data_IF_514804122270
#
_entry.id   IF_514804122270
#
_cell.length_a   1.000
_cell.length_b   1.000
_cell.length_c   1.000
_cell.angle_alpha   90.00
_cell.angle_beta   90.00
_cell.angle_gamma   90.00
#
_symmetry.space_group_name_H-M   'P 1'
#
loop_
_entity.id
_entity.type
_entity.pdbx_description
1 polymer ?
#
# COMPACT_ATOMS: atom_id res chain seq x y z
N UNK A 1 50.59 -13.17 8.78
CA UNK A 1 49.95 -12.13 9.05
C UNK A 1 48.63 -12.37 8.84
N UNK A 2 47.28 -11.99 9.85
CA UNK A 2 46.00 -12.03 9.62
C UNK A 2 45.16 -12.07 8.15
N UNK A 3 44.70 -13.36 8.18
CA UNK A 3 43.12 -13.45 7.72
C UNK A 3 42.81 -14.53 8.13
N UNK A 4 41.80 -14.27 8.94
CA UNK A 4 40.63 -15.41 10.18
C UNK A 4 39.61 -15.47 10.63
N UNK A 5 39.15 -13.92 10.70
CA UNK A 5 38.55 -13.74 11.81
C UNK A 5 37.25 -12.87 11.26
N UNK A 6 36.75 -12.43 9.60
CA UNK A 6 35.83 -12.43 8.99
C UNK A 6 34.89 -13.09 9.19
N UNK A 7 34.63 -14.17 8.90
CA UNK A 7 34.10 -15.40 8.24
C UNK A 7 32.96 -15.94 9.42
N UNK A 8 33.34 -15.49 10.60
CA UNK A 8 32.00 -16.49 11.65
C UNK A 8 31.06 -15.73 11.99
N UNK A 9 31.12 -14.24 12.14
CA UNK A 9 30.40 -13.70 12.53
C UNK A 9 28.89 -13.72 11.29
N UNK A 10 29.03 -13.39 9.75
CA UNK A 10 27.73 -13.91 8.91
C UNK A 10 27.18 -14.74 9.53
N UNK A 11 27.96 -15.89 9.42
CA UNK A 11 27.75 -17.57 9.74
C UNK A 11 26.73 -17.37 11.03
N UNK A 12 27.02 -17.10 11.90
CA UNK A 12 26.14 -16.69 13.13
C UNK A 12 25.00 -16.14 12.82
N UNK A 13 24.80 -15.23 12.48
CA UNK A 13 23.98 -14.07 12.23
C UNK A 13 23.21 -15.23 10.93
N UNK A 14 23.34 -15.73 9.80
CA UNK A 14 22.69 -16.66 8.92
C UNK A 14 22.04 -17.71 9.52
N UNK A 15 22.52 -17.95 10.68
CA UNK A 15 22.12 -19.51 11.09
C UNK A 15 21.35 -19.25 12.33
N UNK A 16 21.21 -17.61 13.26
CA UNK A 16 19.55 -17.38 13.94
C UNK A 16 18.87 -16.69 12.91
N UNK A 17 19.36 -16.50 11.83
CA UNK A 17 18.08 -15.81 10.74
C UNK A 17 17.81 -17.16 10.51
N UNK A 18 18.45 -18.25 9.97
CA UNK A 18 17.64 -19.32 9.76
C UNK A 18 16.43 -19.96 10.74
N UNK A 19 17.25 -19.64 11.98
CA UNK A 19 16.61 -20.17 13.00
C UNK A 19 14.81 -19.40 13.58
N UNK A 20 14.63 -18.20 12.87
CA UNK A 20 13.68 -17.29 12.73
C UNK A 20 13.74 -16.62 14.63
N UNK A 21 15.14 -16.43 14.82
CA UNK A 21 15.27 -16.12 16.40
C UNK A 21 15.55 -14.45 16.09
N UNK A 22 14.98 -13.88 15.28
CA UNK A 22 15.18 -12.06 14.87
C UNK A 22 15.71 -11.65 16.05
N UNK A 23 15.17 -12.15 17.32
CA UNK A 23 15.02 -10.97 18.58
C UNK A 23 16.67 -10.86 18.77
N UNK A 24 17.13 -12.12 18.89
CA UNK A 24 18.37 -12.69 18.97
C UNK A 24 19.33 -12.26 18.34
N UNK A 25 19.08 -11.93 17.15
CA UNK A 25 20.00 -12.07 15.61
C UNK A 25 19.53 -10.33 16.28
N UNK A 26 19.16 -9.60 16.42
CA UNK A 26 18.93 -8.27 16.97
C UNK A 26 20.36 -7.77 17.69
N UNK A 27 19.89 -8.61 18.78
CA UNK A 27 21.15 -8.41 20.43
C UNK A 27 22.26 -8.62 19.75
N UNK A 28 22.73 -9.46 18.96
CA UNK A 28 23.80 -10.02 18.52
C UNK A 28 24.67 -8.97 17.39
N UNK A 29 23.52 -8.72 16.05
CA UNK A 29 23.64 -7.40 15.90
C UNK A 29 23.89 -6.22 16.58
N UNK A 30 23.73 -5.89 17.25
CA UNK A 30 24.36 -4.55 17.73
C UNK A 30 25.28 -4.48 18.72
N UNK A 31 25.58 -6.01 18.93
CA UNK A 31 27.41 -5.80 19.66
C UNK A 31 28.20 -6.23 18.63
N UNK A 32 28.12 -6.64 17.76
CA UNK A 32 29.14 -6.53 16.61
C UNK A 32 29.76 -5.26 16.32
N UNK A 33 31.07 -4.98 16.60
CA UNK A 33 31.98 -3.79 15.68
C UNK A 33 31.95 -3.81 13.94
N UNK A 34 31.93 -2.34 14.78
CA UNK A 34 31.69 -2.00 13.47
C UNK A 34 32.02 -2.14 11.81
N UNK A 35 33.54 -2.51 12.14
CA UNK A 35 34.54 -3.49 11.12
C UNK A 35 33.87 -4.34 10.23
N UNK A 36 33.29 -5.15 11.71
CA UNK A 36 32.81 -6.32 11.12
C UNK A 36 31.39 -6.63 10.56
N UNK A 37 30.40 -5.30 11.14
CA UNK A 37 29.44 -4.77 10.25
C UNK A 37 29.72 -4.69 8.62
N UNK A 38 30.36 -3.95 8.40
CA UNK A 38 30.92 -3.26 7.58
C UNK A 38 31.07 -4.57 6.42
N UNK A 39 31.93 -5.41 7.17
CA UNK A 39 32.13 -6.57 6.19
C UNK A 39 31.34 -7.72 5.88
N UNK A 40 30.35 -7.79 6.92
CA UNK A 40 29.08 -8.38 6.24
C UNK A 40 27.81 -8.09 5.75
N UNK A 41 28.10 -6.49 5.57
CA UNK A 41 26.74 -5.84 4.95
C UNK A 41 26.27 -6.75 3.24
N UNK A 42 27.44 -6.82 3.09
CA UNK A 42 26.95 -7.92 1.34
C UNK A 42 26.36 -8.56 1.45
N UNK A 43 26.75 -9.36 2.31
CA UNK A 43 26.16 -10.81 2.33
C UNK A 43 24.56 -10.84 3.58
N UNK A 44 24.22 -9.91 3.67
CA UNK A 44 23.13 -9.93 4.18
C UNK A 44 22.01 -9.47 3.56
N UNK A 45 21.14 -10.67 3.23
CA UNK A 45 19.79 -10.84 2.31
C UNK A 45 18.92 -10.03 3.15
N UNK A 46 19.00 -8.14 2.90
CA UNK A 46 18.21 -7.32 3.66
C UNK A 46 16.47 -7.73 2.82
N UNK A 47 16.29 -8.05 1.05
CA UNK A 47 15.04 -8.62 0.62
C UNK A 47 14.22 -9.92 1.12
N UNK A 48 14.79 -10.69 1.93
CA UNK A 48 14.39 -11.27 2.76
C UNK A 48 13.66 -10.95 4.20
N UNK A 49 14.35 -9.96 4.64
CA UNK A 49 13.94 -9.61 6.00
C UNK A 49 12.67 -8.50 5.69
N UNK A 50 13.19 -8.28 3.99
CA UNK A 50 11.34 -7.17 3.97
C UNK A 50 10.33 -8.04 3.51
N UNK A 51 10.80 -9.05 3.11
CA UNK A 51 9.18 -10.26 2.97
C UNK A 51 8.62 -10.81 4.08
N UNK A 52 9.86 -11.22 5.15
CA UNK A 52 9.42 -11.69 6.49
C UNK A 52 8.83 -10.78 7.52
N UNK A 53 8.83 -9.36 6.92
CA UNK A 53 7.79 -8.37 7.93
C UNK A 53 6.54 -8.88 8.15
N UNK A 54 5.70 -8.58 9.25
CA UNK A 54 6.18 -8.12 10.63
C UNK A 54 7.33 -8.59 11.54
N UNK A 55 7.55 -9.90 11.05
CA UNK A 55 7.99 -11.27 12.15
C UNK A 55 9.63 -10.39 12.39
N UNK A 56 10.52 -9.65 11.45
CA UNK A 56 11.93 -9.74 11.40
C UNK A 56 11.89 -8.01 11.60
N UNK A 57 11.24 -7.34 12.28
CA UNK A 57 11.04 -6.01 12.76
C UNK A 57 11.44 -5.53 13.49
N UNK A 58 12.15 -6.34 14.44
CA UNK A 58 13.21 -6.06 15.43
C UNK A 58 14.39 -6.29 14.90
N UNK A 59 14.75 -7.42 14.08
CA UNK A 59 16.08 -7.47 13.06
C UNK A 59 16.33 -6.24 12.54
N UNK A 60 15.52 -5.67 11.54
CA UNK A 60 15.50 -4.31 10.89
C UNK A 60 15.60 -3.27 11.56
N UNK A 61 14.96 -2.94 12.65
CA UNK A 61 15.42 -2.03 13.28
C UNK A 61 16.85 -1.89 13.56
N UNK A 62 17.02 -2.85 14.52
CA UNK A 62 18.20 -2.78 14.89
C UNK A 62 19.25 -2.76 13.51
N UNK A 63 19.53 -3.09 12.84
CA UNK A 63 20.16 -2.96 11.61
C UNK A 63 20.18 -1.58 10.65
N UNK A 64 19.12 -1.01 10.69
CA UNK A 64 19.29 0.25 10.31
C UNK A 64 19.28 1.24 11.51
N UNK A 65 19.48 0.99 12.22
CA UNK A 65 20.09 1.95 13.74
C UNK A 65 21.79 1.86 13.46
N UNK A 66 22.22 0.38 13.25
CA UNK A 66 23.71 0.42 13.18
C UNK A 66 24.37 1.18 11.66
N UNK A 67 23.53 1.11 11.05
CA UNK A 67 23.57 1.16 9.54
C UNK A 67 23.68 3.22 9.97
N UNK A 68 22.67 3.97 10.24
CA UNK A 68 22.95 5.40 10.91
C UNK A 68 24.19 5.85 11.46
N UNK A 69 24.80 4.97 12.21
CA UNK A 69 25.88 4.94 13.60
C UNK A 69 27.02 4.78 12.36
N UNK A 70 27.05 4.03 11.21
CA UNK A 70 28.14 3.78 10.57
C UNK A 70 28.31 4.82 9.25
N UNK A 71 27.02 5.91 9.46
CA UNK A 71 27.31 6.92 8.05
C UNK A 71 27.37 6.54 6.63
N UNK A 72 26.63 4.87 6.60
CA UNK A 72 26.38 4.26 5.25
C UNK A 72 25.50 4.68 4.69
N UNK A 73 25.65 5.57 3.45
CA UNK A 73 24.78 6.23 2.77
C UNK A 73 24.64 5.13 1.10
N UNK A 74 24.86 3.95 1.03
CA UNK A 74 24.92 3.16 -0.01
C UNK A 74 23.01 2.93 -0.15
N UNK A 75 22.21 3.30 -1.12
CA UNK A 75 21.01 3.24 -1.27
C UNK A 75 20.43 2.52 -1.82
N UNK A 76 21.54 1.47 -2.59
CA UNK A 76 21.07 0.43 -3.28
C UNK A 76 21.00 -1.16 -2.32
N UNK A 77 22.36 -0.91 -1.23
CA UNK A 77 22.38 -2.35 -0.66
C UNK A 77 20.81 -2.02 0.33
N UNK A 78 20.60 -0.74 0.64
CA UNK A 78 19.81 -0.74 1.66
C UNK A 78 18.37 -0.35 1.58
N UNK A 79 18.02 -0.75 0.09
CA UNK A 79 16.74 -1.34 -0.40
C UNK A 79 15.19 -0.54 0.60
N UNK A 80 15.82 1.12 0.62
CA UNK A 80 14.85 1.80 1.56
C UNK A 80 13.40 1.73 0.72
N UNK A 81 13.90 2.40 0.13
CA UNK A 81 12.12 2.18 -0.67
C UNK A 81 11.37 1.02 -0.34
N UNK A 82 11.95 0.03 -0.76
CA UNK A 82 11.42 -1.27 -1.13
C UNK A 82 10.50 -1.57 1.03
N UNK A 83 11.65 -0.99 1.41
CA UNK A 83 11.36 -1.13 2.93
C UNK A 83 9.97 -0.01 3.76
N UNK A 84 10.14 1.37 2.71
CA UNK A 84 9.15 2.14 2.91
C UNK A 84 8.10 1.54 2.35
N UNK A 85 7.32 1.33 1.51
CA UNK A 85 6.25 0.43 1.02
C UNK A 85 5.65 -0.40 1.75
N UNK A 86 6.84 -1.48 2.09
CA UNK A 86 6.09 -2.58 2.93
C UNK A 86 5.58 -2.17 3.91
N UNK A 87 6.54 -1.13 4.51
CA UNK A 87 5.68 -0.39 6.28
C UNK A 87 4.35 0.30 6.16
N UNK A 88 4.53 1.10 4.54
CA UNK A 88 2.90 1.59 4.65
C UNK A 88 2.05 0.76 4.22
N UNK A 89 2.14 -0.37 3.46
CA UNK A 89 1.48 -1.26 2.91
C UNK A 89 0.98 -2.17 4.12
N UNK A 90 2.03 -2.60 5.35
CA UNK A 90 1.24 -3.19 6.45
C UNK A 90 1.29 -2.21 7.51
N UNK A 91 0.89 -1.06 8.22
CA UNK A 91 0.45 0.25 8.85
C UNK A 91 -1.09 0.41 8.12
N UNK A 92 -1.44 0.30 6.59
CA UNK A 92 -2.71 0.24 5.93
C UNK A 92 -3.12 -0.83 6.51
N UNK A 93 -2.48 -2.07 6.79
CA UNK A 93 -3.56 -3.14 6.79
C UNK A 93 -3.96 -3.95 7.48
N UNK A 94 -2.64 -3.40 8.88
CA UNK A 94 -2.75 -4.07 10.20
C UNK A 94 -2.43 -2.70 11.16
N UNK A 95 -3.16 -2.28 11.70
CA UNK A 95 -3.22 -1.74 13.14
C UNK A 95 -2.92 -2.11 14.69
N UNK A 96 -1.43 -2.95 14.06
CA UNK A 96 -1.06 -3.42 15.40
C UNK A 96 -0.56 -2.17 16.10
N UNK A 97 -1.17 -1.44 16.92
CA UNK A 97 -0.49 -0.26 17.51
C UNK A 97 0.27 -1.27 18.56
N UNK A 98 0.86 -2.55 19.01
CA UNK A 98 1.85 -2.98 19.89
C UNK A 98 3.16 -2.66 19.36
N UNK A 99 3.38 -2.45 17.96
CA UNK A 99 4.60 -2.65 17.78
C UNK A 99 4.75 -1.04 17.08
N UNK A 100 4.28 -0.34 17.90
CA UNK A 100 4.08 1.29 16.89
C UNK A 100 6.01 1.69 17.32
N UNK A 101 6.36 1.72 18.57
CA UNK A 101 7.56 2.48 19.41
C UNK A 101 8.42 1.74 18.32
N UNK A 102 8.96 0.31 17.97
CA UNK A 102 9.88 -0.46 16.93
C UNK A 102 9.33 0.56 15.34
N UNK A 103 8.17 0.80 14.99
CA UNK A 103 7.85 1.08 13.52
C UNK A 103 8.72 2.94 13.59
N UNK A 104 7.88 3.36 14.76
CA UNK A 104 8.99 4.65 15.14
C UNK A 104 9.84 5.30 14.66
N UNK A 105 11.14 3.94 15.57
CA UNK A 105 12.46 3.98 15.60
C UNK A 105 12.91 3.85 14.32
N UNK A 106 12.39 2.64 13.56
CA UNK A 106 12.88 2.10 11.94
C UNK A 106 12.74 3.03 10.94
N UNK A 107 11.25 3.94 11.07
CA UNK A 107 11.19 5.12 10.41
C UNK A 107 12.07 6.36 10.52
N UNK A 108 12.65 6.49 11.81
CA UNK A 108 13.86 7.96 12.16
C UNK A 108 14.77 6.91 11.71
N UNK A 109 15.34 6.23 11.98
CA UNK A 109 16.39 5.56 11.26
C UNK A 109 16.66 5.73 9.71
N UNK A 110 15.56 5.22 8.91
CA UNK A 110 15.25 5.43 7.87
C UNK A 110 15.77 6.88 6.88
N UNK A 111 14.69 8.27 7.75
CA UNK A 111 14.77 9.29 7.30
C UNK A 111 16.04 9.96 8.06
N UNK A 112 17.05 9.40 8.43
CA UNK A 112 18.29 9.86 8.67
C UNK A 112 19.22 9.22 7.95
N UNK A 113 19.31 8.16 7.10
CA UNK A 113 19.74 7.40 5.79
C UNK A 113 19.56 7.80 4.98
N UNK A 114 18.09 8.56 4.55
CA UNK A 114 17.63 8.80 3.02
C UNK A 114 16.76 9.92 3.79
N UNK A 115 16.83 11.49 3.78
CA UNK A 115 16.03 12.10 3.98
C UNK A 115 14.96 12.74 2.68
N UNK A 116 15.26 12.47 1.48
CA UNK A 116 14.09 12.06 0.47
C UNK A 116 13.19 11.42 0.22
N UNK A 117 13.32 10.18 0.73
CA UNK A 117 12.40 9.21 1.17
C UNK A 117 11.12 9.41 1.61
N UNK A 118 11.15 10.69 2.57
CA UNK A 118 9.92 11.29 2.93
C UNK A 118 9.35 12.34 1.88
N UNK A 119 10.17 13.13 1.00
CA UNK A 119 9.69 13.79 0.12
C UNK A 119 8.88 13.47 -0.90
N UNK A 120 9.39 11.68 -1.41
CA UNK A 120 8.71 11.01 -2.63
C UNK A 120 7.64 10.71 -2.12
N UNK A 121 7.40 9.92 -0.55
CA UNK A 121 6.18 9.56 0.38
C UNK A 121 4.96 10.77 0.01
N UNK A 122 5.61 12.14 -0.16
CA UNK A 122 4.67 13.58 0.39
C UNK A 122 4.07 13.60 -1.08
N UNK A 123 4.94 13.28 -1.96
CA UNK A 123 4.62 13.67 -3.22
C UNK A 123 4.15 12.24 -3.89
N UNK A 124 3.99 11.32 -3.58
CA UNK A 124 3.14 10.52 -4.27
C UNK A 124 1.66 10.33 -3.61
N UNK A 125 1.34 10.39 -1.99
CA UNK A 125 0.26 11.38 -1.44
C UNK A 125 -0.30 11.94 -2.04
N UNK A 126 0.09 13.13 -2.23
CA UNK A 126 -0.30 14.97 -3.18
C UNK A 126 -0.35 14.03 -4.82
N UNK A 127 -0.04 13.17 -4.86
CA UNK A 127 -0.40 12.87 -6.56
C UNK A 127 -1.58 12.05 -6.33
N UNK A 128 -1.60 11.01 -5.48
CA UNK A 128 -3.14 10.19 -4.79
C UNK A 128 -4.22 11.05 -4.75
N UNK A 129 -4.00 12.84 -3.99
CA UNK A 129 -4.92 13.31 -3.43
C UNK A 129 -5.41 14.27 -4.82
N UNK A 130 -4.33 14.42 -5.62
CA UNK A 130 -4.89 15.25 -6.97
C UNK A 130 -6.02 13.68 -8.02
N UNK A 131 -5.31 12.69 -8.15
CA UNK A 131 -5.74 11.99 -8.49
C UNK A 131 -7.55 11.68 -8.09
N UNK A 132 -7.81 11.38 -6.50
CA UNK A 132 -8.80 11.65 -5.90
C UNK A 132 -9.44 12.42 -6.21
N UNK A 133 -8.81 13.37 -5.94
CA UNK A 133 -9.76 14.97 -6.52
C UNK A 133 -10.17 15.04 -7.70
N UNK A 134 -9.42 14.58 -8.78
CA UNK A 134 -9.48 14.32 -10.27
C UNK A 134 -10.54 13.48 -10.36
N UNK A 135 -10.97 12.25 -9.64
CA UNK A 135 -11.88 11.47 -9.34
C UNK A 135 -13.33 12.01 -8.86
N UNK A 136 -13.27 13.11 -7.76
CA UNK A 136 -13.82 13.61 -7.51
C UNK A 136 -14.73 14.43 -7.89
N UNK A 137 -13.75 15.78 -8.69
CA UNK A 137 -14.66 16.95 -9.74
C UNK A 137 -15.67 16.30 -10.76
N UNK A 138 -15.25 14.88 -10.67
CA UNK A 138 -17.22 14.46 -11.08
C UNK A 138 -17.57 13.27 -10.47
N UNK A 139 -17.42 12.93 -8.79
CA UNK A 139 -17.92 11.90 -7.77
C UNK A 139 -18.04 10.89 -8.95
N UNK A 140 -17.66 9.73 -7.88
CA UNK A 140 -17.86 8.22 -7.99
C UNK A 140 -19.57 8.27 -7.92
N UNK A 141 -20.35 8.01 -8.71
CA UNK A 141 -21.71 7.77 -8.17
C UNK A 141 -22.00 6.06 -8.11
N UNK A 142 -22.50 5.42 -7.22
CA UNK A 142 -23.16 4.02 -7.37
C UNK A 142 -23.93 3.85 -8.91
N UNK A 143 -23.19 2.59 -9.66
CA UNK A 143 -23.82 2.45 -10.85
C UNK A 143 -25.24 2.17 -10.39
N UNK A 144 -26.30 2.45 -10.87
CA UNK A 144 -27.89 1.71 -10.80
C UNK A 144 -27.76 0.15 -11.31
N UNK A 145 -27.10 -0.03 -12.29
CA UNK A 145 -26.79 -1.53 -12.44
C UNK A 145 -26.53 -2.26 -11.30
N UNK A 146 -27.56 -2.62 -10.63
CA UNK A 146 -27.56 -4.29 -9.80
C UNK A 146 -26.76 -4.97 -10.31
N UNK A 147 -25.69 -5.11 -11.16
CA UNK A 147 -24.88 -6.29 -11.15
C UNK A 147 -25.25 -7.10 -10.40
N UNK A 148 -26.37 -8.51 -10.00
CA UNK A 148 -26.00 -8.99 -9.53
C UNK A 148 -25.29 -10.18 -9.21
N UNK A 149 -23.83 -9.55 -8.86
CA UNK A 149 -23.30 -10.08 -8.96
C UNK A 149 -22.23 -10.70 -7.47
N UNK A 150 -23.04 -11.92 -6.55
CA UNK A 150 -23.26 -11.84 -5.44
C UNK A 150 -22.19 -11.71 -4.83
N UNK A 151 -20.96 -11.81 -5.31
CA UNK A 151 -19.69 -11.86 -4.68
C UNK A 151 -18.61 -10.42 -4.49
N UNK A 152 -18.85 -9.23 -4.83
CA UNK A 152 -18.60 -8.43 -4.63
C UNK A 152 -18.89 -7.36 -3.72
N UNK A 153 -18.30 -7.26 -2.57
CA UNK A 153 -19.17 -6.00 -1.33
C UNK A 153 -18.90 -4.53 -1.45
N UNK A 154 -18.17 -4.78 -2.60
CA UNK A 154 -18.14 -2.91 -3.06
C UNK A 154 -19.30 -2.57 -4.15
N UNK A 155 -19.68 -1.56 -4.16
CA UNK A 155 -20.66 -1.26 -4.82
C UNK A 155 -20.20 -0.79 -7.04
N UNK A 156 -20.79 -1.10 -7.76
CA UNK A 156 -20.23 -0.92 -8.69
C UNK A 156 -20.28 0.83 -9.00
N UNK A 157 -18.89 1.70 -8.95
CA UNK A 157 -18.70 2.89 -8.77
C UNK A 157 -18.42 3.59 -10.23
N UNK A 158 -19.36 4.27 -10.47
CA UNK A 158 -18.77 5.11 -12.18
C UNK A 158 -19.24 6.19 -12.17
N UNK A 159 -18.54 7.29 -13.12
CA UNK A 159 -17.83 8.47 -12.99
C UNK A 159 -19.31 9.25 -12.82
N UNK A 160 -19.90 10.52 -12.54
CA UNK A 160 -21.22 10.90 -12.02
C UNK A 160 -21.59 11.36 -13.88
N UNK A 161 -20.72 11.92 -14.87
CA UNK A 161 -20.88 12.43 -16.22
C UNK A 161 -21.87 10.87 -16.76
N UNK A 162 -21.16 9.86 -16.84
CA UNK A 162 -21.61 8.97 -17.27
C UNK A 162 -22.92 8.16 -16.11
N UNK A 163 -23.36 8.06 -15.31
CA UNK A 163 -24.32 7.92 -14.55
C UNK A 163 -25.63 8.92 -14.55
N UNK A 164 -25.23 10.36 -14.76
CA UNK A 164 -25.70 10.88 -15.24
C UNK A 164 -26.76 10.80 -16.80
N UNK A 165 -25.88 10.36 -17.93
CA UNK A 165 -26.39 10.15 -18.79
C UNK A 165 -26.83 8.71 -19.28
N UNK A 166 -26.47 7.55 -18.77
CA UNK A 166 -27.53 6.17 -18.68
C UNK A 166 -28.78 7.24 -17.59
N UNK A 167 -28.83 7.69 -16.46
CA UNK A 167 -29.97 8.50 -15.88
C UNK A 167 -31.05 9.02 -17.13
N UNK A 168 -30.41 9.74 -17.41
CA UNK A 168 -31.33 10.32 -18.86
C UNK A 168 -31.90 9.73 -19.61
N UNK A 169 -30.77 8.78 -20.07
CA UNK A 169 -31.60 8.43 -21.11
C UNK A 169 -32.62 7.40 -20.92
N UNK A 170 -32.27 6.60 -19.78
CA UNK A 170 -33.54 5.81 -19.15
C UNK A 170 -34.38 6.36 -18.58
N UNK A 171 -34.69 7.92 -18.25
CA UNK A 171 -35.52 8.43 -18.53
C UNK A 171 -36.64 9.15 -19.64
N UNK A 172 -35.53 9.36 -20.86
CA UNK A 172 -36.44 9.41 -21.83
C UNK A 172 -36.50 8.61 -22.56
N UNK A 173 -36.44 6.74 -22.35
CA UNK A 173 -37.04 6.11 -22.81
C UNK A 173 -38.36 5.65 -22.08
N UNK A 174 -38.77 5.87 -20.76
CA UNK A 174 -39.94 6.06 -19.98
C UNK A 174 -40.66 7.01 -19.91
N UNK A 175 -40.27 8.15 -20.66
CA UNK A 175 -41.16 9.20 -21.35
C UNK A 175 -41.76 9.00 -22.57
N UNK A 176 -40.67 8.15 -23.36
CA UNK A 176 -41.14 8.05 -25.00
C UNK A 176 -42.26 6.90 -24.33
N UNK A 177 -42.23 6.04 -23.78
CA UNK A 177 -43.19 4.73 -23.81
C UNK A 177 -44.46 5.40 -22.74
N UNK A 178 -44.46 6.48 -21.81
CA UNK A 178 -45.60 6.98 -21.13
C UNK A 178 -46.28 7.78 -22.69
N UNK A 179 -46.07 8.58 -23.27
CA UNK A 179 -46.00 9.20 -24.47
C UNK A 179 -46.80 8.18 -25.35
N UNK A 180 -46.17 7.11 -25.88
CA UNK A 180 -47.07 5.89 -26.59
C UNK A 180 -48.56 5.71 -26.02
N UNK A 181 -48.02 5.35 -24.49
CA UNK A 181 -49.44 4.69 -23.93
C UNK A 181 -50.53 6.05 -23.85
N UNK A 182 -50.45 7.43 -24.07
CA UNK A 182 -51.50 8.37 -24.22
C UNK A 182 -51.92 7.93 -25.80
N UNK A 183 -50.85 8.27 -26.82
CA UNK A 183 -51.19 7.89 -27.56
C UNK A 183 -52.33 7.07 -27.55
N UNK A 184 -52.11 5.88 -27.19
CA UNK A 184 -52.79 4.30 -27.38
C UNK A 184 -54.29 4.80 -26.54
N UNK A 185 -54.51 5.30 -25.64
CA UNK A 185 -55.48 5.82 -25.12
C UNK A 185 -56.09 6.98 -25.88
N UNK A 186 -55.83 8.10 -26.46
CA UNK A 186 -56.00 8.68 -27.25
C UNK A 186 -57.02 7.98 -28.77
N UNK A 187 -56.72 7.00 -28.69
CA UNK A 187 -57.17 6.31 -29.86
C UNK A 187 -57.93 5.37 -29.46
N UNK A 188 -58.38 4.73 -28.10
CA UNK A 188 -59.60 4.38 -27.41
C UNK A 188 -60.57 5.75 -27.48
N UNK A 189 -60.18 6.42 -26.78
CA UNK A 189 -61.37 8.08 -26.54
C UNK A 189 -62.09 8.04 -27.73
N UNK A 190 -61.59 8.23 -28.72
CA UNK A 190 -62.49 8.16 -30.32
C UNK A 190 -63.98 7.42 -30.22
N UNK A 191 -63.97 5.99 -29.50
CA UNK A 191 -64.41 5.29 -29.98
C UNK A 191 -65.79 4.63 -29.35
N UNK A 192 -65.79 6.07 -28.27
CA UNK A 192 -66.84 5.94 -27.27
C UNK A 192 -67.88 7.56 -26.97
N UNK A 193 -67.95 7.76 -28.32
CA UNK A 193 -68.88 8.81 -28.78
C UNK A 193 -69.32 8.04 -29.73
N UNK A 194 -70.72 6.98 -29.54
CA UNK A 194 -71.06 6.60 -30.69
C UNK A 194 -72.22 5.67 -29.21
N UNK A 195 -73.20 5.96 -29.03
CA UNK A 195 -74.78 6.25 -28.49
C UNK A 195 -75.77 7.66 -27.77
#
# INVERSE_FOLDING_TARGET
MLTGYGFVPSFRLLRLYEGRQYREAAGFLMKLPHYTLKAALTDIPVDLLIETLPHSLILLEALYSRLVELNVSDTKILRIEQVLWRIVHLISTSQDHVRSRIWCKLLVSLNRLSPNTKNTLISRRRGLERAVEGLGKHGLVPSSQTNNSENSVTPNLIPLPVALKEELETRMETYKLALHKIENFGKHAGTHKGT
#
